data_IF_718737399185
#
_entry.id   IF_718737399185
#
_cell.length_a   1.000
_cell.length_b   1.000
_cell.length_c   1.000
_cell.angle_alpha   90.00
_cell.angle_beta   90.00
_cell.angle_gamma   90.00
#
_symmetry.space_group_name_H-M   'P 1'
#
loop_
_entity.id
_entity.type
_entity.pdbx_description
1 polymer ?
#
# COMPACT_ATOMS: atom_id res chain seq x y z
N UNK A 1 3.06 -24.30 -1.83
CA UNK A 1 3.17 -24.07 -0.74
C UNK A 1 4.45 -23.03 -0.18
N UNK A 2 5.92 -23.11 -0.35
CA UNK A 2 6.69 -22.17 -0.27
C UNK A 2 6.59 -20.44 -0.86
N UNK A 3 5.86 -20.86 -1.89
CA UNK A 3 5.66 -19.90 -3.33
C UNK A 3 4.59 -18.93 -2.57
N UNK A 4 3.58 -19.29 -2.14
CA UNK A 4 2.45 -18.49 -1.93
C UNK A 4 2.86 -17.90 -0.53
N UNK A 5 3.36 -18.69 1.02
CA UNK A 5 3.96 -18.37 2.05
C UNK A 5 4.77 -16.82 1.34
N UNK A 6 5.56 -16.67 0.76
CA UNK A 6 6.58 -15.97 0.06
C UNK A 6 5.64 -14.66 -0.74
N UNK A 7 4.74 -14.78 -1.15
CA UNK A 7 4.01 -13.66 -1.92
C UNK A 7 2.79 -12.72 -0.44
N UNK A 8 2.75 -13.87 0.24
CA UNK A 8 1.69 -13.28 1.44
C UNK A 8 2.65 -12.41 2.42
N UNK A 9 3.54 -12.98 2.50
CA UNK A 9 5.05 -11.80 3.44
C UNK A 9 5.66 -10.48 2.55
N UNK A 10 5.53 -10.76 1.46
CA UNK A 10 6.12 -9.52 0.55
C UNK A 10 4.73 -8.02 0.61
N UNK A 11 3.16 -9.09 0.31
CA UNK A 11 2.24 -8.29 0.18
C UNK A 11 2.02 -7.60 1.69
N UNK A 12 2.13 -8.61 2.80
CA UNK A 12 2.36 -7.61 4.28
C UNK A 12 3.40 -6.67 4.10
N UNK A 13 4.35 -6.59 3.69
CA UNK A 13 5.56 -5.62 3.61
C UNK A 13 5.00 -4.35 2.62
N UNK A 14 4.53 -4.87 1.83
CA UNK A 14 4.33 -3.58 1.46
C UNK A 14 3.25 -2.39 1.78
N UNK A 15 2.05 -3.31 2.05
CA UNK A 15 1.01 -2.89 2.78
C UNK A 15 1.67 -1.68 4.37
N UNK A 16 2.40 -2.14 4.94
CA UNK A 16 2.92 -1.55 5.97
C UNK A 16 3.92 -0.21 5.73
N UNK A 17 4.35 -0.64 4.34
CA UNK A 17 5.53 0.82 3.84
C UNK A 17 4.39 1.76 3.14
N UNK A 18 3.53 1.37 3.04
CA UNK A 18 2.81 2.39 2.27
C UNK A 18 1.53 2.95 3.02
N UNK A 19 1.19 2.14 4.17
CA UNK A 19 0.45 2.95 5.32
C UNK A 19 1.32 3.72 6.33
N UNK A 20 2.94 3.64 6.24
CA UNK A 20 3.66 4.31 6.97
C UNK A 20 3.83 5.65 6.54
N UNK A 21 3.63 5.58 4.64
CA UNK A 21 3.51 6.93 3.97
C UNK A 21 2.61 7.30 4.05
N UNK A 22 0.85 6.96 4.09
CA UNK A 22 0.16 7.61 4.48
C UNK A 22 0.21 8.07 5.66
N UNK A 23 0.69 7.74 7.06
CA UNK A 23 1.04 8.45 8.13
C UNK A 23 1.80 9.19 8.15
N UNK A 24 2.74 9.14 7.32
CA UNK A 24 3.47 10.83 7.06
C UNK A 24 3.00 11.59 5.93
N UNK A 25 2.01 11.54 5.41
CA UNK A 25 1.83 12.66 4.68
C UNK A 25 0.41 13.25 5.42
N UNK A 26 -0.41 12.49 6.51
CA UNK A 26 -1.00 13.35 7.07
C UNK A 26 -0.47 14.21 8.39
N UNK A 27 0.48 13.72 8.73
CA UNK A 27 1.61 14.80 10.18
C UNK A 27 1.98 15.69 9.05
N UNK A 28 2.85 15.71 8.02
CA UNK A 28 3.01 16.43 7.19
C UNK A 28 2.06 17.92 6.86
N UNK A 29 1.14 17.14 6.05
CA UNK A 29 -0.29 18.18 5.58
C UNK A 29 -1.46 17.93 6.48
N UNK A 30 -1.44 17.93 7.70
CA UNK A 30 -2.40 17.49 8.41
C UNK A 30 -3.80 17.33 7.85
N UNK A 31 -3.54 16.30 6.61
CA UNK A 31 -5.04 15.79 5.98
C UNK A 31 -4.35 14.62 5.44
N UNK A 32 -5.46 13.37 5.53
CA UNK A 32 -5.31 12.59 5.01
C UNK A 32 -5.29 12.31 3.46
N UNK A 33 -4.30 11.51 2.63
CA UNK A 33 -4.56 12.02 0.85
C UNK A 33 -5.28 10.89 0.34
N UNK A 34 -6.25 11.92 -0.69
CA UNK A 34 -7.47 11.07 -1.20
C UNK A 34 -7.36 10.38 -1.78
N UNK A 35 -5.73 9.90 -2.76
CA UNK A 35 -5.70 8.67 -3.04
C UNK A 35 -4.20 8.12 -2.44
N UNK A 36 -3.94 6.58 -3.20
CA UNK A 36 -2.21 6.29 -3.07
C UNK A 36 -2.07 7.41 -4.36
N UNK A 37 -2.46 7.46 -5.25
CA UNK A 37 -2.21 8.54 -6.47
C UNK A 37 -1.78 9.97 -5.87
N UNK A 38 -2.46 10.46 -4.84
CA UNK A 38 -1.92 11.72 -4.30
C UNK A 38 -0.59 11.39 -3.97
N UNK A 39 -0.43 10.44 -3.08
CA UNK A 39 1.43 9.98 -2.14
C UNK A 39 2.64 9.67 -3.47
N UNK A 40 1.43 9.03 -4.49
CA UNK A 40 2.75 8.99 -5.95
C UNK A 40 2.78 10.38 -6.34
N UNK A 41 1.87 11.29 -6.67
CA UNK A 41 2.30 12.85 -6.88
C UNK A 41 3.15 13.54 -6.48
N UNK A 42 3.06 13.51 -5.34
CA UNK A 42 3.82 14.15 -4.14
C UNK A 42 4.94 13.29 -4.14
N UNK A 43 5.47 12.18 -4.16
CA UNK A 43 6.64 11.25 -4.01
C UNK A 43 6.46 10.49 -2.42
N UNK A 44 6.03 10.46 -2.49
CA UNK A 44 5.45 9.68 -1.19
C UNK A 44 6.13 8.25 -1.15
N UNK A 45 5.49 7.64 -2.38
CA UNK A 45 5.40 6.13 -2.88
C UNK A 45 5.68 6.18 -4.67
N UNK A 46 6.19 5.13 -4.75
CA UNK A 46 6.27 4.87 -5.87
C UNK A 46 5.10 4.11 -6.69
N UNK A 47 4.84 4.31 -8.05
CA UNK A 47 4.19 3.51 -8.76
C UNK A 47 3.37 2.19 -8.63
N UNK A 48 4.93 1.36 -8.54
CA UNK A 48 4.87 0.26 -8.42
C UNK A 48 4.64 -0.35 -7.11
N UNK A 49 4.70 0.49 -6.12
CA UNK A 49 4.39 -0.19 -4.53
C UNK A 49 2.84 0.36 -4.09
N UNK A 50 1.84 0.29 -5.17
CA UNK A 50 0.76 0.48 -5.25
C UNK A 50 -0.17 -0.96 -5.52
N UNK A 51 1.02 -1.91 -6.04
CA UNK A 51 0.71 -3.41 -7.02
C UNK A 51 1.54 -4.41 -5.78
N UNK A 52 1.17 -5.51 -5.83
CA UNK A 52 0.96 -6.44 -4.51
C UNK A 52 2.07 -7.71 -5.63
N UNK A 53 2.78 -8.34 -5.52
CA UNK A 53 3.26 -9.60 -6.26
C UNK A 53 2.46 -10.34 -6.55
N UNK A 54 1.33 -10.93 -6.32
CA UNK A 54 0.03 -11.26 -6.77
C UNK A 54 -0.14 -10.59 -7.95
N UNK A 55 0.15 -9.00 -8.29
CA UNK A 55 -0.27 -7.95 -9.51
C UNK A 55 -1.87 -7.32 -9.20
N UNK A 56 -2.28 -8.07 -8.10
CA UNK A 56 -3.32 -7.00 -7.57
C UNK A 56 -2.92 -6.25 -7.02
N UNK A 57 -3.75 -4.66 -6.88
CA UNK A 57 -3.57 -3.22 -6.65
C UNK A 57 -3.76 -3.13 -5.13
N UNK A 58 -2.97 -2.50 -4.08
CA UNK A 58 -3.83 -2.04 -2.66
C UNK A 58 -5.36 -1.75 -2.39
N UNK A 59 -5.42 -1.65 -1.73
CA UNK A 59 -6.84 -1.17 -1.64
C UNK A 59 -6.48 0.31 -0.75
N UNK A 60 -7.33 1.04 -0.64
CA UNK A 60 -6.81 2.56 0.14
C UNK A 60 -8.39 3.36 0.60
N UNK A 61 -8.70 3.42 1.30
CA UNK A 61 -9.95 4.06 2.19
C UNK A 61 -9.67 4.61 3.46
N UNK A 62 -10.05 5.75 3.35
CA UNK A 62 -9.97 6.58 4.79
C UNK A 62 -9.03 5.93 5.73
N UNK A 63 -7.66 6.42 5.21
CA UNK A 63 -6.51 6.44 5.77
C UNK A 63 -6.03 5.14 5.56
N UNK A 64 -6.32 3.87 5.08
CA UNK A 64 -6.03 2.30 5.52
C UNK A 64 -5.84 1.97 4.18
N UNK A 65 -4.74 1.14 4.38
CA UNK A 65 -3.98 0.58 3.14
C UNK A 65 -4.15 -0.57 3.65
N UNK A 66 -4.97 -1.63 2.91
CA UNK A 66 -5.12 -3.20 2.43
C UNK A 66 -4.58 -3.76 1.34
N UNK A 67 -3.81 -4.88 1.56
CA UNK A 67 -3.90 -6.00 0.61
C UNK A 67 -5.39 -6.64 -0.07
N UNK A 68 -5.74 -6.85 -1.27
CA UNK A 68 -6.50 -7.38 -1.43
C UNK A 68 -6.54 -8.55 -1.27
N UNK A 69 -7.54 -9.83 -0.61
CA UNK A 69 -8.04 -10.74 -0.43
C UNK A 69 -6.95 -11.83 -0.94
N UNK A 70 -6.30 -12.81 -0.54
CA UNK A 70 -5.39 -13.53 -1.69
C UNK A 70 -6.62 -14.35 -1.55
N UNK A 71 -7.27 -15.19 -2.65
CA UNK A 71 -7.80 -16.19 -2.91
C UNK A 71 -7.32 -17.31 -3.14
N UNK A 72 -7.08 -18.14 -1.87
CA UNK A 72 -6.57 -19.20 -1.54
C UNK A 72 -7.05 -19.99 -2.44
#
# INVERSE_FOLDING_TARGET
MLYHLLINLLSTMRTNVVQAQVDLYHLEEGNLPLSLDSLIQKKYIKASQTECPSKEKLKYQDGIVSAPPTNG
#
